data_IF_650483688698
#
_entry.id   IF_650483688698
#
_cell.length_a   1.000
_cell.length_b   1.000
_cell.length_c   1.000
_cell.angle_alpha   90.00
_cell.angle_beta   90.00
_cell.angle_gamma   90.00
#
_symmetry.space_group_name_H-M   'P 1'
#
loop_
_entity.id
_entity.type
_entity.pdbx_description
1 polymer ?
#
# COMPACT_ATOMS: atom_id res chain seq x y z
N UNK A 1 12.39 -11.43 -70.99
CA UNK A 1 11.74 -12.17 -69.97
C UNK A 1 10.88 -12.71 -69.28
N UNK A 2 10.20 -13.66 -69.13
CA UNK A 2 8.80 -13.68 -68.54
C UNK A 2 9.61 -14.93 -67.37
N UNK A 3 8.62 -15.02 -66.11
CA UNK A 3 8.67 -16.09 -64.99
C UNK A 3 9.16 -17.59 -64.98
N UNK A 4 8.88 -17.97 -63.88
CA UNK A 4 8.61 -18.89 -63.25
C UNK A 4 8.54 -18.86 -61.86
N UNK A 5 7.64 -19.75 -61.02
CA UNK A 5 6.85 -20.19 -60.27
C UNK A 5 7.71 -21.24 -59.38
N UNK A 6 7.10 -21.13 -57.81
CA UNK A 6 7.30 -22.14 -56.66
C UNK A 6 8.33 -22.20 -55.97
N UNK A 7 8.25 -22.73 -54.95
CA UNK A 7 9.15 -23.36 -54.00
C UNK A 7 8.50 -23.04 -52.49
N UNK A 8 8.04 -24.22 -52.11
CA UNK A 8 7.27 -24.73 -50.90
C UNK A 8 8.29 -25.09 -49.92
N UNK A 9 9.21 -24.16 -48.97
CA UNK A 9 10.16 -24.79 -48.36
C UNK A 9 10.55 -23.37 -46.74
N UNK A 10 9.31 -23.43 -46.26
CA UNK A 10 10.09 -22.56 -44.84
C UNK A 10 8.44 -22.88 -43.74
N UNK A 11 7.54 -23.72 -43.73
CA UNK A 11 6.42 -23.83 -43.15
C UNK A 11 6.78 -25.44 -42.76
N UNK A 12 7.85 -25.94 -43.05
CA UNK A 12 8.32 -27.71 -41.94
C UNK A 12 9.16 -27.75 -41.22
N UNK A 13 9.35 -26.27 -40.80
CA UNK A 13 10.30 -26.39 -39.20
C UNK A 13 9.03 -25.83 -37.69
N UNK A 14 8.06 -25.85 -38.16
CA UNK A 14 6.67 -25.89 -36.78
C UNK A 14 5.88 -26.47 -36.74
N UNK A 15 6.14 -28.03 -36.92
CA UNK A 15 5.53 -29.28 -36.43
C UNK A 15 5.92 -30.05 -35.88
N UNK A 16 7.59 -29.82 -35.54
CA UNK A 16 8.14 -31.12 -34.66
C UNK A 16 8.54 -30.99 -33.72
N UNK A 17 8.12 -30.12 -32.36
CA UNK A 17 7.87 -29.92 -31.09
C UNK A 17 6.44 -30.52 -30.25
N UNK A 18 5.71 -30.68 -31.27
CA UNK A 18 4.51 -31.10 -30.64
C UNK A 18 3.83 -32.72 -30.81
N UNK A 19 4.75 -33.28 -31.05
CA UNK A 19 4.27 -34.68 -31.11
C UNK A 19 5.46 -35.56 -30.36
N UNK A 20 6.25 -34.87 -29.26
CA UNK A 20 7.01 -35.89 -28.71
C UNK A 20 6.26 -35.97 -26.83
N UNK A 21 4.91 -36.24 -26.91
CA UNK A 21 4.55 -36.14 -25.47
C UNK A 21 2.98 -37.05 -25.54
N UNK A 22 3.16 -37.85 -26.53
CA UNK A 22 2.25 -38.90 -26.85
C UNK A 22 2.62 -39.97 -27.48
N UNK A 23 3.31 -40.97 -26.92
CA UNK A 23 3.68 -42.68 -27.59
C UNK A 23 4.70 -43.37 -26.40
N UNK A 24 4.45 -43.29 -25.32
CA UNK A 24 4.54 -44.33 -24.39
C UNK A 24 3.86 -45.27 -23.47
N UNK A 25 3.19 -45.84 -24.65
CA UNK A 25 1.82 -47.32 -24.10
C UNK A 25 2.31 -48.15 -25.34
N UNK A 26 2.23 -49.60 -24.78
CA UNK A 26 2.36 -50.36 -25.27
C UNK A 26 3.69 -50.87 -26.35
N UNK A 27 4.62 -51.41 -26.39
CA UNK A 27 4.10 -53.10 -26.09
C UNK A 27 5.11 -54.16 -25.39
N UNK A 28 4.42 -54.78 -24.32
CA UNK A 28 5.71 -55.77 -24.31
C UNK A 28 4.92 -57.28 -23.87
N UNK A 29 4.53 -58.09 -24.66
CA UNK A 29 4.10 -59.22 -24.73
C UNK A 29 5.23 -60.55 -25.70
N UNK A 30 5.52 -61.64 -24.14
CA UNK A 30 4.66 -62.74 -24.41
C UNK A 30 5.67 -63.66 -23.77
N UNK A 31 5.30 -64.85 -22.60
CA UNK A 31 4.96 -65.89 -22.18
C UNK A 31 6.42 -66.75 -22.56
N UNK A 32 6.49 -67.68 -21.17
CA UNK A 32 5.37 -68.67 -20.84
C UNK A 32 5.72 -69.90 -19.79
N UNK A 33 5.18 -70.27 -18.96
CA UNK A 33 5.48 -71.40 -18.42
C UNK A 33 4.83 -71.96 -16.97
N UNK A 34 3.46 -72.62 -16.76
CA UNK A 34 2.79 -73.43 -15.82
C UNK A 34 3.26 -74.12 -14.74
N UNK A 35 3.10 -74.24 -13.28
CA UNK A 35 2.58 -75.33 -12.82
C UNK A 35 2.18 -75.11 -11.21
N UNK A 36 0.62 -75.09 -10.91
CA UNK A 36 0.14 -76.14 -9.94
C UNK A 36 0.53 -76.67 -8.67
N UNK A 37 -0.68 -76.53 -7.78
CA UNK A 37 -0.70 -77.69 -6.28
C UNK A 37 -0.65 -77.15 -4.96
N UNK A 38 -2.08 -76.41 -4.46
CA UNK A 38 -2.63 -77.13 -3.20
C UNK A 38 -2.23 -76.52 -2.00
N UNK A 39 -3.57 -76.37 -1.72
CA UNK A 39 -4.01 -76.71 -0.25
C UNK A 39 -2.94 -77.20 0.97
N UNK A 40 -3.11 -76.70 2.18
CA UNK A 40 -4.23 -76.74 3.39
C UNK A 40 -3.96 -76.07 4.99
N UNK A 41 -5.05 -76.17 5.21
CA UNK A 41 -4.99 -75.80 6.83
C UNK A 41 -3.70 -75.64 7.69
N UNK A 42 -3.56 -74.90 8.77
CA UNK A 42 -4.49 -75.20 10.17
C UNK A 42 -4.31 -73.95 11.49
N UNK A 43 -5.07 -73.80 11.72
CA UNK A 43 -4.83 -73.09 13.41
C UNK A 43 -3.99 -72.69 14.20
N UNK A 44 -4.11 -71.65 14.99
CA UNK A 44 -4.11 -71.46 16.60
C UNK A 44 -3.07 -69.77 16.42
N UNK A 45 -3.43 -68.69 17.44
CA UNK A 45 -4.57 -69.00 18.62
C UNK A 45 -4.74 -67.64 19.08
N UNK A 46 -6.09 -67.37 19.50
CA UNK A 46 -7.02 -66.32 19.71
C UNK A 46 -6.26 -65.27 20.51
N UNK A 47 -6.81 -64.23 20.47
CA UNK A 47 -7.28 -63.31 21.52
C UNK A 47 -7.55 -61.93 20.99
N UNK A 48 -8.73 -61.48 21.95
CA UNK A 48 -9.54 -60.29 21.97
C UNK A 48 -9.75 -59.46 20.88
N UNK A 49 -11.10 -59.72 20.63
CA UNK A 49 -12.19 -58.90 20.19
C UNK A 49 -12.01 -56.91 19.85
N UNK A 50 -12.54 -56.79 18.86
CA UNK A 50 -13.44 -55.84 18.24
C UNK A 50 -13.47 -54.72 19.53
N UNK A 51 -13.08 -53.27 18.88
CA UNK A 51 -13.53 -52.13 19.49
C UNK A 51 -13.12 -50.59 18.29
N UNK A 52 -13.98 -50.12 17.57
CA UNK A 52 -13.48 -48.95 17.16
C UNK A 52 -12.64 -47.99 17.20
N UNK A 53 -11.69 -47.87 16.04
CA UNK A 53 -10.12 -46.48 16.71
C UNK A 53 -10.86 -45.57 16.59
N UNK A 54 -10.73 -44.53 17.92
CA UNK A 54 -10.94 -43.29 17.35
C UNK A 54 -9.66 -42.95 17.89
N UNK A 55 -9.40 -41.80 16.57
CA UNK A 55 -8.41 -40.84 16.32
C UNK A 55 -8.12 -39.90 17.87
N UNK A 56 -6.86 -39.74 18.11
CA UNK A 56 -6.88 -38.52 19.51
C UNK A 56 -6.06 -37.86 18.17
N UNK A 57 -6.66 -36.60 18.25
CA UNK A 57 -5.78 -35.41 17.74
C UNK A 57 -5.20 -34.60 18.96
N UNK A 58 -3.66 -34.27 19.62
CA UNK A 58 -3.70 -33.79 20.61
C UNK A 58 -3.16 -32.74 19.93
N UNK A 59 -4.20 -31.65 20.15
CA UNK A 59 -3.99 -30.18 19.56
C UNK A 59 -3.36 -29.11 20.51
N UNK A 60 -2.61 -28.84 21.16
CA UNK A 60 -2.40 -28.06 22.14
C UNK A 60 -3.01 -26.68 21.78
N UNK A 61 -3.74 -26.49 22.98
CA UNK A 61 -4.71 -24.99 22.99
C UNK A 61 -3.80 -24.77 23.73
N UNK A 62 -3.02 -22.96 23.09
CA UNK A 62 -2.65 -22.19 23.55
C UNK A 62 -3.61 -21.08 23.88
N UNK A 63 -3.41 -20.87 25.00
CA UNK A 63 -4.54 -20.03 25.95
C UNK A 63 -3.95 -18.80 25.85
N UNK A 64 -4.74 -17.92 25.08
CA UNK A 64 -4.92 -16.34 25.18
C UNK A 64 -4.53 -16.24 26.70
N UNK A 65 -3.54 -15.68 27.05
CA UNK A 65 -3.31 -14.66 28.20
C UNK A 65 -3.87 -13.48 28.37
N UNK A 66 -5.08 -13.30 28.88
CA UNK A 66 -5.74 -11.87 29.11
C UNK A 66 -4.29 -10.98 29.67
N UNK A 67 -3.95 -10.17 29.06
CA UNK A 67 -3.30 -9.36 29.97
C UNK A 67 -3.97 -8.27 30.17
N UNK A 68 -4.20 -7.78 31.58
CA UNK A 68 -4.68 -6.83 32.25
C UNK A 68 -4.10 -5.52 31.58
N UNK A 69 -4.19 -4.29 31.75
CA UNK A 69 -3.84 -3.21 32.00
C UNK A 69 -4.60 -1.95 30.96
N UNK A 70 -5.46 -1.46 31.86
CA UNK A 70 -5.94 0.15 31.94
C UNK A 70 -7.10 0.26 30.76
N UNK A 71 -8.45 0.46 31.21
CA UNK A 71 -9.28 1.20 30.78
C UNK A 71 -9.58 2.47 29.95
N UNK A 72 -9.62 1.80 28.50
CA UNK A 72 -10.56 2.59 27.65
C UNK A 72 -10.78 1.31 26.54
N UNK A 73 -12.07 1.05 27.05
CA UNK A 73 -12.51 -0.03 26.01
C UNK A 73 -12.75 0.92 24.71
N UNK A 74 -12.19 0.27 23.18
CA UNK A 74 -12.27 0.74 22.21
C UNK A 74 -13.52 -0.07 21.12
N UNK A 75 -14.33 0.71 21.03
CA UNK A 75 -15.42 0.04 20.51
C UNK A 75 -15.55 -0.05 19.07
N UNK A 76 -15.41 -1.30 18.22
CA UNK A 76 -15.44 -1.39 17.13
C UNK A 76 -17.15 -1.36 16.94
N UNK A 77 -17.23 -0.15 16.08
CA UNK A 77 -18.63 0.08 15.48
C UNK A 77 -18.79 -0.21 14.24
N UNK A 78 -19.50 -1.49 14.06
CA UNK A 78 -20.13 -1.13 12.39
C UNK A 78 -20.83 -0.04 12.42
N UNK A 79 -20.77 0.64 11.14
CA UNK A 79 -21.55 1.93 10.71
C UNK A 79 -22.60 1.23 10.07
N UNK A 80 -24.19 1.31 10.01
CA UNK A 80 -24.97 0.76 9.36
C UNK A 80 -24.90 0.40 7.55
N UNK A 81 -24.13 0.51 7.22
CA UNK A 81 -23.57 0.81 6.01
C UNK A 81 -22.29 0.05 5.74
N UNK A 82 -21.56 -0.35 6.60
CA UNK A 82 -20.07 -1.72 6.22
C UNK A 82 -19.23 -0.88 6.64
N UNK A 83 -18.92 -0.10 7.15
CA UNK A 83 -17.39 0.99 7.54
C UNK A 83 -17.04 0.24 8.59
N UNK A 84 -15.74 0.21 9.25
CA UNK A 84 -14.80 -0.09 10.20
C UNK A 84 -14.44 0.98 10.45
N UNK A 85 -15.25 1.88 11.62
CA UNK A 85 -15.04 2.52 12.54
C UNK A 85 -14.20 2.20 13.52
N UNK A 86 -13.26 3.13 14.41
CA UNK A 86 -12.64 2.58 15.31
C UNK A 86 -12.95 3.70 16.63
N UNK A 87 -13.66 4.07 17.58
CA UNK A 87 -13.82 4.82 18.62
C UNK A 87 -13.75 4.40 20.33
N UNK A 88 -13.23 5.05 21.08
CA UNK A 88 -13.57 4.64 22.54
C UNK A 88 -15.06 4.56 22.58
N UNK A 89 -14.66 3.18 22.92
CA UNK A 89 -16.30 2.72 24.03
C UNK A 89 -16.63 3.67 25.05
N UNK A 90 -18.26 4.10 24.92
CA UNK A 90 -19.12 4.79 26.24
C UNK A 90 -19.06 3.73 27.36
N UNK A 91 -18.12 3.59 28.17
CA UNK A 91 -18.20 3.39 29.56
C UNK A 91 -19.30 4.67 30.64
N UNK A 92 -20.61 4.08 30.24
CA UNK A 92 -21.79 5.01 31.06
C UNK A 92 -21.42 6.52 31.75
N UNK A 93 -20.65 7.21 31.40
CA UNK A 93 -20.68 8.73 31.53
C UNK A 93 -20.71 9.62 30.52
N UNK A 94 -22.32 10.50 30.89
CA UNK A 94 -22.74 11.20 30.49
C UNK A 94 -21.89 12.69 29.87
N UNK A 95 -20.67 12.38 29.32
CA UNK A 95 -19.86 13.86 29.32
C UNK A 95 -18.56 13.29 27.87
N UNK A 96 -18.76 12.40 27.53
CA UNK A 96 -17.75 12.16 26.59
C UNK A 96 -18.12 13.66 25.13
N UNK A 97 -16.60 14.17 25.54
CA UNK A 97 -16.37 15.16 23.94
C UNK A 97 -16.02 14.36 22.89
N UNK A 98 -17.09 15.08 21.88
CA UNK A 98 -17.29 14.16 20.87
C UNK A 98 -15.77 14.40 19.91
N UNK A 99 -15.37 13.66 19.20
CA UNK A 99 -14.15 13.61 18.19
C UNK A 99 -14.03 14.85 17.19
N UNK A 100 -12.90 15.26 17.27
CA UNK A 100 -12.86 16.69 16.64
C UNK A 100 -11.69 16.81 14.96
N UNK A 101 -11.33 15.33 15.47
CA UNK A 101 -10.56 15.05 14.31
C UNK A 101 -10.40 13.57 14.02
N UNK A 102 -10.76 13.96 12.33
CA UNK A 102 -10.83 12.85 11.79
C UNK A 102 -9.42 11.92 11.44
N UNK A 103 -8.95 10.52 11.51
CA UNK A 103 -7.87 9.87 10.97
C UNK A 103 -8.50 8.80 9.89
N UNK A 104 -8.13 9.00 8.46
CA UNK A 104 -8.51 8.45 7.56
C UNK A 104 -7.30 7.58 7.43
N UNK A 105 -7.18 5.96 7.36
CA UNK A 105 -6.09 4.91 7.09
C UNK A 105 -6.70 3.90 6.12
N UNK A 106 -5.75 4.22 5.23
CA UNK A 106 -5.85 3.57 3.56
C UNK A 106 -5.12 2.40 3.28
N UNK A 107 -5.40 1.63 2.91
CA UNK A 107 -4.76 -0.02 2.79
C UNK A 107 -4.22 0.22 1.60
N UNK A 108 -3.10 -0.80 1.53
CA UNK A 108 -2.10 -0.91 0.45
C UNK A 108 -2.36 -2.25 -0.46
N UNK A 109 -1.94 -2.65 -1.40
CA UNK A 109 -2.54 -3.31 -2.08
C UNK A 109 -2.81 -4.56 -2.17
N UNK A 110 -3.74 -5.15 -2.33
CA UNK A 110 -4.63 -6.81 -2.04
C UNK A 110 -5.42 -6.77 -0.59
N UNK A 111 -5.00 -5.33 0.45
CA UNK A 111 -5.11 -4.72 1.18
C UNK A 111 -6.77 -4.96 1.53
N UNK A 112 -7.14 -4.92 3.18
CA UNK A 112 -8.20 -4.26 3.27
C UNK A 112 -8.67 -3.64 4.85
N UNK A 113 -9.40 -2.70 5.53
CA UNK A 113 -9.44 -2.03 6.44
C UNK A 113 -8.75 -2.84 7.80
N UNK A 114 -9.02 -4.27 8.29
CA UNK A 114 -8.38 -4.87 8.96
C UNK A 114 -7.33 -4.86 9.31
N UNK A 115 -6.31 -4.46 7.99
CA UNK A 115 -4.43 -4.32 8.26
C UNK A 115 -4.84 -3.30 8.81
N UNK A 116 -5.38 -2.15 9.43
CA UNK A 116 -5.01 -1.23 9.96
C UNK A 116 -5.48 -1.29 11.90
N UNK A 117 -6.09 -2.48 11.91
CA UNK A 117 -6.87 -2.69 13.37
C UNK A 117 -5.84 -2.65 14.50
N UNK A 118 -4.56 -2.89 14.36
CA UNK A 118 -3.46 -2.37 15.51
C UNK A 118 -3.51 -1.17 15.48
N UNK A 119 -3.09 -0.59 14.43
CA UNK A 119 -2.69 1.02 14.60
C UNK A 119 -4.09 1.56 14.63
N UNK A 120 -5.23 1.36 14.52
CA UNK A 120 -6.78 2.48 14.46
C UNK A 120 -6.94 1.76 16.33
N UNK A 121 -6.27 0.86 16.63
CA UNK A 121 -6.46 1.27 17.98
C UNK A 121 -5.98 1.35 19.26
N UNK A 122 -4.77 1.50 18.73
CA UNK A 122 -3.48 2.26 19.30
C UNK A 122 -3.71 3.73 19.52
N UNK A 123 -3.99 4.31 18.38
CA UNK A 123 -4.66 5.94 18.17
C UNK A 123 -5.43 6.07 18.97
N UNK A 124 -6.57 5.33 18.80
CA UNK A 124 -8.15 6.04 19.65
C UNK A 124 -7.10 5.50 21.24
N UNK A 125 -7.06 4.54 21.46
CA UNK A 125 -6.61 4.87 22.86
C UNK A 125 -5.57 5.82 23.24
N UNK A 126 -4.81 6.30 22.46
CA UNK A 126 -3.92 7.16 23.17
C UNK A 126 -4.36 8.44 22.60
N UNK A 127 -5.63 9.09 21.97
CA UNK A 127 -6.34 9.85 21.87
C UNK A 127 -7.80 10.14 22.14
N UNK A 128 -8.21 9.12 23.15
CA UNK A 128 -9.58 8.66 23.45
C UNK A 128 -10.67 9.65 23.65
N UNK A 129 -10.48 11.13 23.30
CA UNK A 129 -11.13 12.03 23.34
C UNK A 129 -11.29 13.02 22.14
N UNK A 130 -9.94 12.87 21.21
CA UNK A 130 -10.00 14.24 20.73
C UNK A 130 -10.20 13.58 18.89
N UNK A 131 -9.97 12.22 18.76
CA UNK A 131 -10.04 11.66 17.36
C UNK A 131 -11.08 10.46 17.36
N UNK A 132 -11.47 10.33 15.86
CA UNK A 132 -12.16 9.55 15.24
C UNK A 132 -11.00 8.88 14.41
N UNK A 133 -10.85 7.19 14.22
CA UNK A 133 -10.37 6.60 13.10
C UNK A 133 -11.09 5.97 12.20
N UNK A 134 -11.48 6.20 10.88
CA UNK A 134 -11.56 5.81 9.93
C UNK A 134 -10.71 4.99 9.39
N UNK A 135 -10.95 3.24 9.15
CA UNK A 135 -10.14 2.35 8.08
C UNK A 135 -11.02 2.29 6.91
N UNK A 136 -10.32 2.99 5.63
CA UNK A 136 -11.62 3.08 4.27
C UNK A 136 -11.38 1.80 4.04
N UNK A 137 -12.45 1.62 3.51
CA UNK A 137 -13.00 -0.17 2.80
C UNK A 137 -13.26 0.29 1.45
N UNK A 138 -13.32 1.45 0.63
CA UNK A 138 -13.39 1.56 -0.85
C UNK A 138 -12.85 0.90 -1.51
N UNK A 139 -11.52 0.26 -1.05
CA UNK A 139 -10.55 0.21 -2.41
C UNK A 139 -10.07 -1.11 -1.48
N UNK A 140 -10.89 -2.39 -1.16
CA UNK A 140 -10.50 -3.78 -0.65
C UNK A 140 -10.53 -4.69 -1.51
N UNK A 141 -9.67 -5.77 -1.39
CA UNK A 141 -9.06 -6.73 -2.38
C UNK A 141 -8.99 -6.73 -3.87
N UNK A 142 -9.83 -7.05 -4.33
CA UNK A 142 -9.09 -6.54 -6.26
C UNK A 142 -9.43 -5.52 -6.36
N UNK A 143 -10.40 -4.99 -6.13
CA UNK A 143 -10.47 -3.00 -6.28
C UNK A 143 -9.29 -2.20 -6.22
N UNK A 144 -8.45 -2.98 -5.83
CA UNK A 144 -6.87 -2.48 -5.35
C UNK A 144 -6.48 -2.18 -7.09
N UNK A 145 -6.83 -3.12 -7.82
CA UNK A 145 -6.28 -3.08 -9.15
C UNK A 145 -7.16 -2.22 -9.82
N UNK A 146 -7.83 -1.19 -10.19
CA UNK A 146 -8.62 -0.47 -10.65
C UNK A 146 -7.53 0.89 -11.41
N UNK A 147 -6.56 0.99 -10.71
CA UNK A 147 -5.84 2.54 -10.80
C UNK A 147 -6.17 3.68 -10.05
N UNK A 148 -5.10 3.96 -9.42
CA UNK A 148 -4.94 4.94 -8.47
C UNK A 148 -5.92 6.15 -8.73
N UNK A 149 -6.38 6.28 -9.81
CA UNK A 149 -6.88 7.73 -10.10
C UNK A 149 -8.60 7.06 -9.89
N UNK A 150 -8.88 5.74 -9.92
CA UNK A 150 -10.54 5.60 -9.73
C UNK A 150 -10.70 5.42 -7.86
N UNK A 151 -9.50 4.78 -7.61
CA UNK A 151 -9.29 4.41 -6.19
C UNK A 151 -9.45 5.70 -5.35
N UNK A 152 -8.82 6.45 -5.98
CA UNK A 152 -8.80 8.62 -5.25
C UNK A 152 -9.81 8.91 -5.44
N UNK A 153 -10.71 8.74 -6.30
CA UNK A 153 -12.59 9.37 -6.38
C UNK A 153 -13.07 8.51 -5.46
N UNK A 154 -13.05 7.58 -5.41
CA UNK A 154 -13.82 6.67 -4.13
C UNK A 154 -13.48 6.56 -2.99
N UNK A 155 -12.07 7.14 -2.59
CA UNK A 155 -11.98 7.42 -1.58
C UNK A 155 -12.06 8.45 -1.03
N UNK A 156 -12.13 9.58 -2.24
CA UNK A 156 -12.77 11.04 -1.98
C UNK A 156 -14.34 10.52 -1.46
N UNK A 157 -15.40 10.43 -2.32
CA UNK A 157 -16.21 10.03 -1.80
C UNK A 157 -16.45 9.30 -0.79
N UNK A 158 -16.06 8.39 -0.39
CA UNK A 158 -15.62 7.44 0.89
C UNK A 158 -15.74 8.46 2.16
N UNK A 159 -14.77 9.61 2.54
CA UNK A 159 -14.31 10.47 3.32
C UNK A 159 -14.94 11.35 3.34
N UNK A 160 -15.90 11.91 2.14
CA UNK A 160 -17.34 13.32 1.59
C UNK A 160 -18.02 12.37 3.13
N UNK A 161 -18.61 11.14 2.53
CA UNK A 161 -19.81 10.38 3.12
C UNK A 161 -19.26 10.32 5.10
N UNK A 162 -18.33 10.10 5.28
CA UNK A 162 -17.51 9.79 6.69
C UNK A 162 -18.13 11.43 6.98
N UNK A 163 -17.51 12.55 6.61
CA UNK A 163 -17.27 13.90 7.53
C UNK A 163 -18.82 14.52 7.78
N UNK A 164 -19.88 13.74 6.31
CA UNK A 164 -21.21 14.27 6.34
C UNK A 164 -21.90 13.75 7.81
N UNK A 165 -21.60 12.52 7.95
CA UNK A 165 -22.42 11.90 9.15
C UNK A 165 -21.65 12.13 10.51
N UNK A 166 -20.71 13.22 10.62
CA UNK A 166 -19.91 13.43 11.98
C UNK A 166 -19.87 15.20 11.77
N UNK A 167 -20.79 16.07 12.23
CA UNK A 167 -20.37 17.12 11.90
C UNK A 167 -19.97 18.21 13.04
N UNK A 168 -19.30 16.87 14.23
CA UNK A 168 -18.44 17.57 15.04
C UNK A 168 -16.87 17.63 14.46
N UNK A 169 -16.62 16.59 13.14
CA UNK A 169 -15.01 16.94 13.12
C UNK A 169 -14.95 18.95 12.11
N UNK A 170 -13.70 18.99 12.79
CA UNK A 170 -13.29 20.18 12.20
C UNK A 170 -11.63 19.96 11.48
N UNK A 171 -11.23 18.78 11.73
CA UNK A 171 -9.36 18.20 11.52
C UNK A 171 -9.44 17.26 10.90
N UNK A 172 -8.76 16.76 9.92
CA UNK A 172 -8.25 15.85 9.30
C UNK A 172 -6.68 15.41 9.10
N UNK A 173 -6.34 13.94 8.95
CA UNK A 173 -5.51 13.80 8.79
C UNK A 173 -5.60 11.96 8.08
N UNK A 174 -4.45 11.70 7.02
CA UNK A 174 -4.34 10.98 6.44
C UNK A 174 -3.05 10.10 6.89
N UNK A 175 -3.20 8.59 6.70
CA UNK A 175 -2.43 7.55 7.43
C UNK A 175 -2.43 6.82 5.77
N UNK A 176 -1.74 6.40 5.12
CA UNK A 176 -1.49 5.44 3.86
C UNK A 176 -0.24 4.54 3.59
N UNK A 177 -0.84 3.21 3.92
CA UNK A 177 0.28 2.07 3.74
C UNK A 177 0.58 1.88 2.21
N UNK A 178 1.80 1.57 1.56
CA UNK A 178 1.89 1.32 0.33
C UNK A 178 1.38 2.13 -0.78
N UNK A 179 0.50 1.22 -1.87
CA UNK A 179 0.03 1.93 -2.28
C UNK A 179 -1.33 2.87 -1.90
N UNK A 180 -2.18 2.69 -0.79
CA UNK A 180 -2.93 3.60 -0.31
C UNK A 180 -2.46 4.83 0.38
N UNK A 181 -1.15 5.36 0.24
CA UNK A 181 -0.28 6.57 0.03
C UNK A 181 -0.81 7.36 -0.84
N UNK A 182 -0.39 6.46 -2.28
CA UNK A 182 -0.70 6.87 -3.72
C UNK A 182 -2.18 7.58 -3.86
N UNK A 183 -3.19 6.45 -3.80
CA UNK A 183 -4.53 6.73 -3.74
C UNK A 183 -4.98 7.74 -2.55
N UNK A 184 -4.41 8.00 -1.24
CA UNK A 184 -4.68 9.36 -0.29
C UNK A 184 -3.95 10.55 -1.20
N UNK A 185 -2.93 10.13 -1.61
CA UNK A 185 -2.77 11.44 -2.61
C UNK A 185 -3.30 12.33 -3.77
N UNK A 186 -4.16 11.47 -4.11
CA UNK A 186 -4.96 11.39 -5.34
C UNK A 186 -6.49 12.01 -4.83
N UNK A 187 -6.79 11.42 -3.73
CA UNK A 187 -8.13 11.73 -2.81
C UNK A 187 -7.53 12.91 -2.25
N UNK A 188 -6.82 13.34 -1.51
CA UNK A 188 -6.53 14.65 -1.14
C UNK A 188 -6.91 15.77 -2.27
N UNK A 189 -6.15 15.68 -3.57
CA UNK A 189 -6.35 16.72 -4.12
C UNK A 189 -7.87 16.88 -4.66
N UNK A 190 -8.68 15.73 -5.05
CA UNK A 190 -9.82 15.57 -5.13
C UNK A 190 -10.66 16.68 -4.86
N UNK A 191 -10.76 16.26 -3.38
CA UNK A 191 -11.07 17.13 -2.47
C UNK A 191 -10.80 18.25 -2.01
N UNK A 192 -9.57 18.61 -2.10
CA UNK A 192 -8.92 20.06 -2.34
C UNK A 192 -9.79 20.69 -3.46
N UNK A 193 -9.98 20.23 -4.46
CA UNK A 193 -10.00 21.33 -5.59
C UNK A 193 -11.72 21.26 -5.47
N UNK A 194 -12.39 20.76 -4.93
CA UNK A 194 -14.04 20.35 -4.75
C UNK A 194 -14.40 21.70 -3.66
N UNK A 195 -13.60 21.69 -2.35
CA UNK A 195 -13.45 22.45 -1.19
C UNK A 195 -13.37 24.14 -2.01
N UNK A 196 -11.97 24.53 -3.27
CA UNK A 196 -12.23 25.26 -4.14
C UNK A 196 -12.97 25.98 -4.99
N UNK A 197 -13.90 25.03 -5.62
CA UNK A 197 -14.71 25.23 -6.11
C UNK A 197 -16.42 25.95 -5.65
N UNK A 198 -16.22 25.14 -4.14
CA UNK A 198 -17.67 25.12 -3.39
C UNK A 198 -16.93 27.08 -3.17
N UNK A 199 -15.92 27.34 -2.56
CA UNK A 199 -16.11 29.13 -2.24
C UNK A 199 -15.89 29.96 -3.32
N UNK A 200 -15.54 29.55 -4.40
CA UNK A 200 -15.91 30.16 -5.51
C UNK A 200 -17.14 30.26 -6.13
N UNK A 201 -17.95 29.44 -5.52
CA UNK A 201 -19.68 29.27 -6.22
C UNK A 201 -20.42 30.24 -4.66
N UNK A 202 -19.67 30.03 -3.53
CA UNK A 202 -20.28 31.29 -2.64
C UNK A 202 -20.12 32.38 -2.60
N UNK A 203 -19.27 32.69 -2.82
CA UNK A 203 -19.13 34.25 -3.44
C UNK A 203 -19.83 35.34 -4.34
N UNK A 204 -20.14 34.41 -5.53
CA UNK A 204 -21.02 35.01 -6.66
C UNK A 204 -22.53 35.39 -6.07
N UNK A 205 -23.17 35.29 -4.56
CA UNK A 205 -24.54 35.74 -4.37
C UNK A 205 -24.44 36.92 -3.49
N UNK A 206 -23.27 37.14 -3.36
CA UNK A 206 -22.71 38.65 -2.57
C UNK A 206 -22.38 39.67 -3.54
N UNK A 207 -22.89 41.05 -3.38
CA UNK A 207 -22.21 41.78 -4.66
C UNK A 207 -20.77 42.36 -4.43
N UNK A 208 -20.10 42.52 -5.47
CA UNK A 208 -18.93 42.83 -5.87
C UNK A 208 -17.57 42.68 -5.52
N UNK A 209 -16.81 42.52 -6.56
CA UNK A 209 -15.25 42.75 -6.71
C UNK A 209 -14.19 41.87 -7.24
N UNK A 210 -13.36 42.18 -7.92
CA UNK A 210 -12.79 41.48 -9.14
C UNK A 210 -11.65 40.77 -7.77
N UNK A 211 -11.61 40.48 -6.58
CA UNK A 211 -10.88 40.23 -5.73
C UNK A 211 -10.31 39.46 -5.26
N UNK A 212 -11.38 38.15 -5.77
CA UNK A 212 -10.94 37.11 -4.99
C UNK A 212 -9.89 36.22 -6.05
N UNK A 213 -9.44 36.87 -7.24
CA UNK A 213 -8.59 36.51 -8.00
C UNK A 213 -6.82 37.00 -7.32
N UNK A 214 -7.12 37.86 -6.61
CA UNK A 214 -5.83 38.80 -6.02
C UNK A 214 -5.99 38.66 -4.78
N UNK A 215 -6.32 37.74 -4.05
CA UNK A 215 -6.46 37.52 -2.63
C UNK A 215 -4.86 36.90 -2.45
N UNK A 216 -3.75 37.60 -1.27
CA UNK A 216 -2.49 37.32 -1.71
C UNK A 216 -2.31 35.77 -1.10
N UNK A 217 -1.65 34.77 -1.99
CA UNK A 217 -1.20 33.39 -1.84
C UNK A 217 -1.43 33.12 -0.36
N UNK A 218 -0.55 33.81 0.43
CA UNK A 218 -0.77 33.93 1.84
C UNK A 218 -1.95 33.54 2.75
N UNK A 219 -2.48 34.66 2.31
CA UNK A 219 -4.27 34.06 2.87
C UNK A 219 -5.51 33.11 2.06
N UNK A 220 -4.85 32.48 0.80
CA UNK A 220 -5.64 30.98 0.18
C UNK A 220 -5.13 29.96 1.17
N UNK A 221 -3.94 30.09 1.49
CA UNK A 221 -2.63 29.08 2.28
C UNK A 221 -4.17 28.91 3.40
N UNK A 222 -3.98 30.04 4.13
CA UNK A 222 -4.77 29.65 5.68
C UNK A 222 -6.18 29.17 5.44
N UNK A 223 -6.83 29.40 4.47
CA UNK A 223 -8.05 28.55 4.13
C UNK A 223 -8.67 27.60 3.44
N UNK A 224 -7.30 26.48 3.15
CA UNK A 224 -7.10 25.69 2.40
C UNK A 224 -7.70 24.19 3.28
N UNK A 225 -8.85 23.63 3.00
CA UNK A 225 -9.87 22.53 3.22
C UNK A 225 -9.50 21.70 2.61
N UNK A 226 -9.48 20.18 3.10
CA UNK A 226 -9.86 19.05 2.56
C UNK A 226 -11.22 18.24 2.94
N UNK A 227 -11.99 18.42 2.54
CA UNK A 227 -13.84 17.50 2.44
C UNK A 227 -14.20 19.01 3.95
N UNK A 228 -13.87 19.89 3.59
CA UNK A 228 -14.57 21.20 4.41
C UNK A 228 -13.61 21.19 6.05
N UNK A 229 -12.56 20.11 6.26
CA UNK A 229 -11.85 19.90 7.22
C UNK A 229 -9.86 20.51 7.36
N UNK A 230 -10.27 21.33 8.46
CA UNK A 230 -8.65 21.49 8.43
C UNK A 230 -7.50 20.08 8.41
N UNK A 231 -6.63 20.53 7.56
CA UNK A 231 -5.98 19.17 7.04
C UNK A 231 -4.30 19.31 7.93
N UNK A 232 -4.05 18.48 8.77
CA UNK A 232 -3.25 18.22 9.99
C UNK A 232 -2.02 17.51 9.78
N UNK A 233 -2.32 15.61 9.47
CA UNK A 233 -0.64 15.45 9.11
C UNK A 233 -1.51 14.37 7.89
N UNK A 234 0.13 14.17 7.18
CA UNK A 234 -0.16 13.18 5.99
C UNK A 234 0.73 12.48 6.09
N UNK A 235 0.50 11.07 6.15
CA UNK A 235 1.44 10.19 6.88
C UNK A 235 1.67 9.16 5.71
N UNK A 236 2.77 8.60 5.33
CA UNK A 236 2.71 7.77 4.57
C UNK A 236 3.87 6.33 5.13
N UNK A 237 3.65 5.10 4.47
CA UNK A 237 4.63 3.95 5.26
C UNK A 237 4.52 3.37 3.89
N UNK A 238 5.94 3.12 3.74
CA UNK A 238 6.41 2.08 2.69
C UNK A 238 5.16 2.67 1.49
N UNK A 239 5.22 3.30 0.85
CA UNK A 239 4.55 3.97 -0.15
C UNK A 239 5.46 4.46 -1.41
N UNK A 240 5.40 3.70 -2.49
CA UNK A 240 6.15 3.84 -3.66
C UNK A 240 5.97 5.27 -4.33
N UNK A 241 6.23 6.00 -3.62
CA UNK A 241 6.03 7.83 -4.54
C UNK A 241 6.46 8.26 -5.84
N UNK A 242 7.79 7.79 -6.12
CA UNK A 242 8.08 7.52 -7.49
C UNK A 242 7.90 6.14 -8.65
N UNK A 243 6.87 5.25 -8.35
CA UNK A 243 6.70 4.08 -8.55
C UNK A 243 7.35 2.93 -8.12
N UNK A 244 8.02 1.88 -9.15
CA UNK A 244 8.52 1.13 -9.03
C UNK A 244 9.25 0.59 -10.20
N UNK A 245 9.25 1.34 -10.84
CA UNK A 245 10.24 1.01 -12.32
C UNK A 245 11.67 1.77 -11.70
N UNK A 246 12.31 0.25 -12.24
CA UNK A 246 13.63 0.57 -12.60
C UNK A 246 14.98 -0.60 -11.55
N UNK A 247 15.41 -0.71 -12.41
CA UNK A 247 16.70 -1.77 -12.21
C UNK A 247 17.64 -1.86 -11.04
N UNK A 248 17.49 -0.27 -10.38
CA UNK A 248 18.39 0.60 -9.32
C UNK A 248 17.28 0.80 -8.09
N UNK A 249 16.42 1.58 -8.41
CA UNK A 249 15.56 1.48 -6.84
C UNK A 249 15.09 0.07 -6.40
N UNK A 250 14.97 -1.01 -7.06
CA UNK A 250 14.23 -1.92 -6.64
C UNK A 250 15.51 -2.86 -7.13
N UNK A 251 16.25 -3.72 -6.40
CA UNK A 251 17.11 -4.96 -6.68
C UNK A 251 16.80 -6.18 -7.47
N UNK A 252 15.64 -5.93 -8.01
CA UNK A 252 15.22 -7.52 -8.74
C UNK A 252 15.81 -8.29 -9.37
N UNK A 253 16.01 -9.40 -7.79
CA UNK A 253 16.82 -10.69 -8.73
C UNK A 253 18.56 -10.07 -8.57
N UNK A 254 18.69 -9.45 -8.30
CA UNK A 254 20.51 -9.55 -8.12
C UNK A 254 21.05 -8.71 -9.78
N UNK A 255 20.10 -8.34 -10.30
CA UNK A 255 20.37 -7.42 -11.70
C UNK A 255 20.30 -8.44 -12.83
N UNK A 256 19.60 -9.34 -12.87
CA UNK A 256 19.00 -9.93 -14.05
C UNK A 256 17.90 -9.67 -14.53
N UNK A 257 18.72 -8.73 -16.39
CA UNK A 257 17.76 -8.04 -17.25
C UNK A 257 16.44 -8.85 -17.59
N UNK A 258 16.45 -9.66 -17.36
CA UNK A 258 15.64 -11.21 -18.33
C UNK A 258 14.49 -10.83 -17.78
N UNK A 259 14.55 -11.09 -15.90
CA UNK A 259 13.48 -10.91 -15.66
C UNK A 259 12.74 -10.01 -14.73
N UNK A 260 12.94 -8.71 -15.23
CA UNK A 260 12.47 -7.58 -15.46
C UNK A 260 11.55 -7.21 -16.31
N UNK A 261 11.74 -7.90 -17.36
CA UNK A 261 10.44 -8.04 -18.22
C UNK A 261 9.37 -8.86 -18.21
N UNK A 262 9.65 -10.06 -17.36
CA UNK A 262 9.06 -10.90 -16.65
C UNK A 262 7.83 -9.65 -15.28
N UNK A 263 8.53 -9.23 -14.90
CA UNK A 263 7.74 -8.36 -13.98
C UNK A 263 7.14 -7.34 -14.19
N UNK A 264 7.36 -6.99 -15.74
CA UNK A 264 6.62 -5.95 -16.87
C UNK A 264 5.26 -6.43 -17.12
N UNK A 265 5.80 -7.82 -17.16
CA UNK A 265 4.53 -8.66 -17.60
C UNK A 265 3.58 -9.10 -16.91
N UNK A 266 3.93 -9.07 -15.28
CA UNK A 266 3.33 -9.70 -14.36
C UNK A 266 2.33 -8.27 -13.36
N UNK A 267 2.75 -7.21 -14.10
CA UNK A 267 2.29 -5.77 -13.41
C UNK A 267 1.10 -5.89 -14.21
N UNK A 268 0.67 -6.17 -15.29
CA UNK A 268 -0.72 -6.62 -15.98
C UNK A 268 -1.65 -7.23 -15.31
N UNK A 269 -0.96 -8.20 -14.40
CA UNK A 269 -2.22 -8.83 -13.73
C UNK A 269 -2.38 -7.85 -12.42
N UNK A 270 -1.82 -6.74 -12.07
CA UNK A 270 -2.36 -5.59 -10.89
C UNK A 270 -3.39 -5.07 -11.79
N UNK A 271 -3.80 -4.97 -13.07
CA UNK A 271 -4.64 -4.32 -14.00
C UNK A 271 -4.09 -3.00 -13.84
N UNK A 272 -4.68 -2.06 -13.93
CA UNK A 272 -4.20 -0.52 -13.87
C UNK A 272 -3.21 -0.04 -13.28
N UNK A 273 -3.29 -0.44 -11.99
CA UNK A 273 -2.84 0.11 -10.71
C UNK A 273 -1.68 -0.22 -11.02
N UNK A 274 -1.06 -1.43 -12.24
CA UNK A 274 -0.17 -2.02 -11.91
C UNK A 274 0.53 -1.15 -13.47
N UNK A 275 0.16 -0.37 -14.75
CA UNK A 275 0.55 0.61 -15.06
C UNK A 275 0.94 1.70 -14.63
N UNK A 276 -0.10 2.32 -13.79
CA UNK A 276 0.44 3.54 -13.01
C UNK A 276 1.57 3.39 -11.95
N UNK A 277 1.66 2.08 -11.33
CA UNK A 277 3.23 2.35 -10.33
C UNK A 277 4.51 1.73 -11.51
N UNK A 278 4.32 0.97 -12.33
CA UNK A 278 5.41 0.93 -13.36
C UNK A 278 5.20 1.97 -14.35
N UNK A 279 4.94 3.29 -14.12
CA UNK A 279 5.04 4.04 -15.07
C UNK A 279 4.54 3.88 -16.46
N UNK A 280 4.03 2.93 -17.08
CA UNK A 280 3.65 2.50 -18.33
C UNK A 280 2.20 3.15 -18.75
N UNK A 281 1.67 3.98 -18.35
CA UNK A 281 0.32 4.54 -17.95
C UNK A 281 0.66 5.79 -19.51
N UNK A 282 1.38 5.86 -20.63
CA UNK A 282 1.30 6.53 -21.38
C UNK A 282 0.21 6.54 -22.28
N UNK A 283 -0.88 7.39 -21.75
CA UNK A 283 -2.38 7.38 -22.66
C UNK A 283 -2.52 8.90 -22.99
N UNK A 284 -2.56 8.63 -24.29
CA UNK A 284 -3.58 10.32 -24.90
C UNK A 284 -2.40 11.04 -25.30
N UNK A 285 -1.13 11.30 -25.07
CA UNK A 285 0.01 12.05 -25.20
C UNK A 285 0.16 12.66 -23.91
N UNK A 286 -0.35 12.18 -22.80
CA UNK A 286 -0.07 12.56 -21.11
C UNK A 286 1.18 12.06 -20.71
N UNK A 287 1.93 12.56 -19.53
CA UNK A 287 2.53 11.91 -19.03
C UNK A 287 2.58 10.41 -18.11
N UNK A 288 3.15 9.82 -17.42
CA UNK A 288 2.30 9.24 -16.32
C UNK A 288 1.97 9.39 -15.40
N UNK A 289 1.00 8.99 -14.51
CA UNK A 289 -0.21 9.41 -13.48
C UNK A 289 0.79 10.27 -12.07
N UNK A 290 1.62 9.44 -11.74
CA UNK A 290 2.75 9.25 -10.93
C UNK A 290 3.35 10.72 -11.03
N UNK A 291 3.76 11.10 -12.37
CA UNK A 291 4.52 12.24 -12.75
C UNK A 291 3.59 13.68 -12.30
N UNK A 292 1.96 13.11 -13.32
CA UNK A 292 1.34 14.31 -12.99
C UNK A 292 0.77 14.77 -11.64
N UNK A 293 1.02 13.45 -10.45
CA UNK A 293 0.58 13.73 -9.22
C UNK A 293 1.93 14.55 -8.62
N UNK A 294 2.85 15.04 -9.01
CA UNK A 294 4.24 15.70 -8.69
C UNK A 294 3.87 17.44 -9.18
N UNK A 295 2.51 17.89 -9.72
CA UNK A 295 2.79 18.96 -10.33
C UNK A 295 1.23 19.45 -9.59
N UNK A 296 0.90 20.86 -9.89
CA UNK A 296 -0.66 21.31 -10.20
C UNK A 296 -1.04 21.45 -11.50
N UNK A 297 -2.31 21.35 -12.00
CA UNK A 297 -2.97 21.12 -12.59
C UNK A 297 -3.91 22.30 -12.58
N UNK A 298 -4.76 22.34 -14.11
CA UNK A 298 -5.62 23.09 -13.92
C UNK A 298 -6.95 22.31 -13.17
N UNK A 299 -7.29 21.11 -13.68
CA UNK A 299 -8.37 20.16 -12.93
C UNK A 299 -7.86 19.65 -11.47
N UNK A 300 -6.68 19.31 -11.22
CA UNK A 300 -6.21 18.66 -10.07
C UNK A 300 -4.82 19.64 -9.49
N UNK A 301 -5.02 20.10 -8.64
CA UNK A 301 -4.23 21.23 -7.62
C UNK A 301 -3.53 20.08 -6.64
N UNK A 302 -2.58 19.04 -6.78
CA UNK A 302 -1.94 17.70 -6.17
C UNK A 302 -0.92 17.79 -4.64
N UNK A 303 -0.10 19.31 -5.22
CA UNK A 303 0.96 19.87 -4.50
C UNK A 303 0.73 20.47 -3.55
N UNK A 304 -0.38 21.74 -3.68
CA UNK A 304 -1.31 22.24 -3.14
C UNK A 304 -2.06 21.44 -2.11
N UNK A 305 -2.64 20.65 -2.54
CA UNK A 305 -3.27 19.52 -1.44
C UNK A 305 -2.41 19.46 -0.62
N UNK A 306 -1.08 18.63 -0.91
CA UNK A 306 -0.16 18.02 -0.22
C UNK A 306 0.22 19.26 0.70
N UNK A 307 0.43 20.59 0.62
CA UNK A 307 1.33 21.75 0.97
C UNK A 307 0.24 22.35 2.40
N UNK A 308 -1.06 21.78 1.74
CA UNK A 308 -2.16 22.55 2.65
C UNK A 308 -1.94 21.93 4.20
N UNK A 309 -1.45 20.65 4.14
CA UNK A 309 -1.26 19.48 5.45
C UNK A 309 -0.12 20.54 6.36
N UNK A 310 -0.44 20.90 7.58
CA UNK A 310 0.47 21.10 8.36
C UNK A 310 1.50 20.51 9.16
N UNK A 311 1.43 18.99 8.57
CA UNK A 311 2.59 17.97 9.09
C UNK A 311 3.00 16.77 7.38
N UNK A 312 3.66 16.86 7.09
CA UNK A 312 4.03 15.19 6.30
C UNK A 312 5.01 14.53 6.42
N UNK A 313 4.94 13.35 6.62
CA UNK A 313 5.68 12.07 6.73
C UNK A 313 5.84 10.97 6.19
N UNK A 314 7.00 10.98 5.63
CA UNK A 314 7.25 9.31 5.02
C UNK A 314 8.16 8.26 5.51
N UNK A 315 7.69 7.03 5.87
CA UNK A 315 8.00 6.20 6.72
C UNK A 315 8.41 5.15 5.66
N UNK A 316 9.70 5.12 5.68
CA UNK A 316 10.57 4.34 4.54
C UNK A 316 11.47 2.82 5.24
N UNK A 317 11.00 1.90 4.33
CA UNK A 317 11.81 0.77 5.18
C UNK A 317 13.35 0.47 4.61
N UNK A 318 14.50 0.98 5.36
CA UNK A 318 15.48 0.80 4.60
C UNK A 318 16.23 -0.03 4.03
N UNK A 319 15.74 -1.71 3.90
CA UNK A 319 15.71 -3.32 4.22
C UNK A 319 14.27 -4.23 4.01
N UNK A 320 15.08 -4.70 2.86
CA UNK A 320 13.13 -5.75 2.94
C UNK A 320 12.29 -5.16 2.54
N UNK A 321 11.69 -4.27 2.10
CA UNK A 321 10.61 -4.19 1.73
C UNK A 321 10.01 -4.77 0.66
N UNK A 322 9.83 -6.21 0.68
CA UNK A 322 9.31 -7.00 -0.08
C UNK A 322 7.61 -6.99 0.39
N UNK A 323 6.79 -7.01 -1.24
CA UNK A 323 5.83 -7.59 -0.98
C UNK A 323 5.60 -8.94 -1.54
N UNK A 324 5.17 -10.12 -1.03
CA UNK A 324 4.68 -10.86 -1.51
C UNK A 324 3.38 -11.41 -2.05
N UNK A 325 3.55 -11.28 -3.57
CA UNK A 325 2.07 -11.26 -4.80
C UNK A 325 2.14 -12.95 -5.26
N UNK A 326 0.78 -13.27 -4.79
CA UNK A 326 0.64 -14.60 -4.98
C UNK A 326 -0.43 -14.44 -6.61
N UNK A 327 0.26 -14.40 -7.72
CA UNK A 327 -0.17 -13.89 -8.78
C UNK A 327 -0.52 -15.60 -9.87
N UNK A 328 0.52 -16.48 -9.30
CA UNK A 328 0.30 -17.56 -10.19
C UNK A 328 0.96 -18.98 -9.11
N UNK A 329 0.77 -20.24 -9.36
CA UNK A 329 1.24 -21.43 -8.75
C UNK A 329 2.72 -21.63 -7.72
N UNK A 330 3.34 -20.32 -8.70
CA UNK A 330 4.43 -20.09 -8.13
C UNK A 330 4.63 -18.97 -7.15
N UNK A 331 5.09 -18.70 -5.55
CA UNK A 331 5.21 -17.28 -4.20
C UNK A 331 6.26 -16.79 -5.55
N UNK A 332 6.05 -15.60 -5.93
CA UNK A 332 7.09 -14.26 -6.23
C UNK A 332 7.49 -13.42 -5.17
N UNK A 333 8.30 -13.18 -4.86
CA UNK A 333 8.76 -11.90 -3.91
C UNK A 333 9.17 -11.24 -5.14
N UNK A 334 8.50 -9.87 -4.65
CA UNK A 334 8.34 -8.30 -5.37
C UNK A 334 9.08 -7.55 -4.46
N UNK A 335 10.29 -7.10 -4.93
CA UNK A 335 10.84 -5.89 -4.12
C UNK A 335 9.90 -4.34 -4.62
N UNK A 336 8.50 -4.09 -4.51
CA UNK A 336 7.39 -3.58 -5.07
C UNK A 336 8.02 -1.82 -4.60
N UNK A 337 8.93 -1.65 -3.69
CA UNK A 337 8.90 -0.43 -2.78
C UNK A 337 10.66 -0.38 -2.60
N UNK A 338 10.98 0.87 -3.18
CA UNK A 338 12.55 1.23 -2.81
C UNK A 338 12.44 1.91 -1.71
N UNK A 339 13.47 2.28 -1.06
CA UNK A 339 14.17 2.50 0.29
C UNK A 339 14.27 4.56 -0.59
N UNK A 340 14.80 4.50 -1.71
CA UNK A 340 14.34 6.10 -2.38
C UNK A 340 13.40 6.53 -2.44
N UNK A 341 12.13 5.48 -3.58
CA UNK A 341 10.96 6.22 -3.72
C UNK A 341 10.21 6.03 -2.42
N UNK A 342 10.33 5.56 -1.18
CA UNK A 342 9.30 5.41 -0.46
C UNK A 342 9.86 6.64 0.77
N UNK A 343 11.17 7.00 0.58
CA UNK A 343 11.81 8.34 1.53
C UNK A 343 12.03 8.70 0.79
N UNK A 344 11.52 9.54 -0.66
CA UNK A 344 11.64 10.79 -1.25
C UNK A 344 13.08 11.18 -1.51
N UNK A 345 14.20 10.45 -1.21
CA UNK A 345 15.76 10.90 -1.58
C UNK A 345 16.36 10.00 -2.85
N UNK A 346 16.92 10.84 -3.36
CA UNK A 346 17.81 10.32 -4.47
C UNK A 346 18.89 9.17 -3.95
N UNK A 347 18.93 8.03 -4.98
CA UNK A 347 19.89 7.13 -4.24
C UNK A 347 21.05 7.34 -3.23
N UNK A 348 21.94 8.91 -3.93
CA UNK A 348 23.22 9.03 -3.38
C UNK A 348 22.88 9.99 -1.89
N UNK A 349 21.56 10.58 -1.83
CA UNK A 349 21.30 11.31 -0.64
C UNK A 349 20.82 9.90 0.40
N UNK A 350 20.46 8.85 0.00
CA UNK A 350 20.20 7.68 1.47
C UNK A 350 21.56 8.10 2.00
N UNK A 351 20.95 7.78 3.53
CA UNK A 351 21.99 7.67 4.98
C UNK A 351 22.43 6.82 4.84
N UNK A 352 24.28 6.69 4.79
CA UNK A 352 25.19 5.96 5.00
C UNK A 352 24.75 4.92 6.36
N UNK A 353 25.20 3.68 6.04
CA UNK A 353 24.63 2.87 6.90
C UNK A 353 25.45 2.82 7.83
N UNK A 354 26.34 3.03 8.00
CA UNK A 354 27.46 3.20 9.22
C UNK A 354 27.41 3.95 10.28
N UNK A 355 26.61 5.38 10.47
CA UNK A 355 25.52 6.11 10.69
C UNK A 355 24.71 6.11 11.12
N UNK A 356 23.93 5.05 10.86
CA UNK A 356 22.47 4.64 11.64
C UNK A 356 22.45 4.01 13.17
N UNK A 357 21.75 5.19 14.00
CA UNK A 357 21.70 4.95 15.50
C UNK A 357 20.51 4.38 15.28
N UNK A 358 20.27 2.86 16.49
CA UNK A 358 18.93 2.94 16.56
C UNK A 358 18.26 3.73 17.81
N UNK A 359 17.09 4.34 17.86
CA UNK A 359 16.68 4.99 18.64
C UNK A 359 16.15 3.97 19.76
N UNK A 360 16.52 4.87 21.01
CA UNK A 360 16.68 4.27 22.39
C UNK A 360 14.95 3.73 22.45
N UNK A 361 13.94 4.56 22.47
CA UNK A 361 12.57 4.11 22.30
C UNK A 361 12.13 3.39 21.34
N UNK A 362 12.22 3.58 20.15
CA UNK A 362 12.02 2.76 19.12
C UNK A 362 13.09 2.17 18.53
N UNK A 363 12.97 0.99 18.53
CA UNK A 363 14.35 0.42 17.95
C UNK A 363 14.29 -0.02 16.89
N UNK A 364 13.56 0.31 16.03
CA UNK A 364 13.53 0.20 14.34
C UNK A 364 13.65 1.31 13.76
N UNK A 365 13.72 2.45 14.31
CA UNK A 365 13.27 3.99 13.83
C UNK A 365 15.10 3.69 13.83
N UNK A 366 15.77 4.28 12.84
CA UNK A 366 17.60 3.67 12.58
C UNK A 366 17.78 5.21 12.14
N UNK A 367 16.76 6.46 11.45
CA UNK A 367 17.39 7.67 10.91
C UNK A 367 16.38 8.20 10.51
N UNK A 368 15.85 9.65 11.49
CA UNK A 368 15.48 10.66 11.37
C UNK A 368 15.55 12.20 10.22
N UNK A 369 15.38 12.51 9.40
CA UNK A 369 15.98 14.31 9.32
C UNK A 369 14.32 14.82 8.48
N UNK A 370 14.49 15.84 7.87
CA UNK A 370 13.43 16.96 7.15
C UNK A 370 14.07 17.38 6.26
N UNK A 371 13.16 17.37 5.26
CA UNK A 371 13.37 18.09 3.76
C UNK A 371 13.64 19.23 3.47
N UNK A 372 14.54 19.86 2.64
CA UNK A 372 14.58 21.14 2.37
C UNK A 372 13.99 21.31 1.24
N UNK A 373 13.08 22.19 1.25
CA UNK A 373 12.33 22.65 -0.07
C UNK A 373 12.64 22.97 -0.90
N UNK A 374 13.24 22.58 -2.20
CA UNK A 374 13.45 22.63 -3.81
C UNK A 374 12.66 23.47 -4.16
N UNK A 375 13.16 24.81 -5.15
CA UNK A 375 12.49 26.14 -5.29
C UNK A 375 12.22 25.34 -6.76
N UNK A 376 10.70 25.30 -7.51
CA UNK A 376 9.74 25.05 -8.44
C UNK A 376 11.08 25.82 -9.98
N UNK A 377 11.87 26.23 -10.04
CA UNK A 377 11.61 27.62 -10.49
C UNK A 377 13.18 26.84 -11.74
N UNK A 378 14.23 25.70 -11.24
CA UNK A 378 15.29 25.26 -12.15
C UNK A 378 14.92 23.90 -12.57
N UNK A 379 13.67 24.30 -13.14
CA UNK A 379 12.97 23.51 -14.47
C UNK A 379 13.17 23.09 -15.51
N UNK A 380 13.99 21.98 -16.17
CA UNK A 380 14.84 21.61 -17.39
C UNK A 380 13.61 21.08 -18.18
N UNK A 381 12.97 20.60 -19.21
CA UNK A 381 11.91 19.49 -20.18
C UNK A 381 12.73 18.35 -19.45
N UNK A 382 12.02 17.22 -19.28
CA UNK A 382 12.59 15.57 -19.08
C UNK A 382 12.06 15.06 -20.04
N UNK A 383 13.02 14.21 -21.12
CA UNK A 383 12.74 14.52 -22.15
C UNK A 383 13.25 12.54 -21.93
N UNK A 384 12.52 11.93 -21.84
CA UNK A 384 11.76 10.27 -21.61
C UNK A 384 13.01 9.32 -21.34
N UNK A 385 13.86 9.39 -20.74
CA UNK A 385 14.94 8.35 -19.82
C UNK A 385 13.78 8.58 -18.52
N UNK A 386 14.03 6.77 -18.08
CA UNK A 386 13.32 6.54 -16.40
C UNK A 386 14.01 7.52 -15.71
N UNK A 387 15.33 7.95 -15.48
CA UNK A 387 15.82 8.78 -14.14
C UNK A 387 15.47 9.74 -14.22
N UNK A 388 15.07 10.49 -15.62
CA UNK A 388 14.57 11.85 -15.82
C UNK A 388 13.24 11.99 -14.97
N UNK A 389 12.42 11.58 -15.29
CA UNK A 389 11.33 11.15 -14.95
C UNK A 389 11.21 10.69 -13.02
N UNK A 390 12.00 10.50 -12.75
CA UNK A 390 12.33 9.87 -11.32
C UNK A 390 12.78 11.46 -10.90
N UNK A 391 14.04 11.93 -11.50
CA UNK A 391 14.08 13.22 -10.94
C UNK A 391 13.00 14.01 -10.80
N UNK A 392 12.22 14.18 -11.61
CA UNK A 392 10.78 15.49 -11.89
C UNK A 392 10.27 14.68 -11.26
N UNK A 393 9.60 13.68 -10.73
CA UNK A 393 8.86 13.41 -9.63
C UNK A 393 9.30 13.69 -8.23
N UNK A 394 10.73 13.66 -7.94
CA UNK A 394 11.09 13.93 -6.97
C UNK A 394 11.74 15.68 -6.38
N UNK A 395 11.99 16.04 -7.55
CA UNK A 395 11.36 17.86 -7.36
C UNK A 395 10.23 18.18 -7.21
N UNK A 396 9.38 17.88 -7.62
CA UNK A 396 7.95 18.10 -7.48
C UNK A 396 7.59 17.54 -5.83
N UNK A 397 7.78 16.81 -5.63
CA UNK A 397 7.66 16.23 -4.55
C UNK A 397 7.98 16.93 -2.94
N UNK A 398 9.61 16.86 -3.24
CA UNK A 398 10.42 17.77 -2.35
C UNK A 398 10.36 19.52 -2.79
N UNK A 399 9.16 20.05 -3.33
CA UNK A 399 8.45 21.33 -3.48
C UNK A 399 8.03 21.73 -2.15
N UNK A 400 7.31 20.57 -1.26
CA UNK A 400 6.98 20.60 -0.19
C UNK A 400 7.75 20.20 0.92
N UNK A 401 7.39 20.61 2.42
CA UNK A 401 8.57 19.97 3.49
C UNK A 401 7.96 18.54 4.05
N UNK A 402 9.06 18.05 4.21
CA UNK A 402 8.58 16.19 4.42
C UNK A 402 9.73 15.84 5.49
N UNK A 403 9.33 14.89 6.69
CA UNK A 403 9.90 14.52 7.33
C UNK A 403 10.10 13.17 6.98
N UNK A 404 11.12 12.20 7.46
CA UNK A 404 11.30 11.28 6.78
C UNK A 404 12.56 10.72 7.63
N UNK A 405 11.32 8.94 8.04
CA UNK A 405 11.66 8.25 9.09
C UNK A 405 11.77 6.89 8.08
N UNK A 406 13.63 6.76 8.90
CA UNK A 406 13.82 6.00 8.17
C UNK A 406 13.85 4.23 9.27
N UNK A 407 12.89 3.38 8.58
CA UNK A 407 12.54 1.69 9.66
C UNK A 407 13.51 0.82 9.20
N UNK A 408 13.92 -0.23 9.85
CA UNK A 408 15.03 -1.34 9.65
C UNK A 408 15.04 -2.57 10.41
N UNK A 409 13.69 -3.69 9.86
CA UNK A 409 13.97 -4.84 10.89
C UNK A 409 15.01 -5.53 10.16
N UNK A 410 16.45 -5.50 9.92
CA UNK A 410 17.44 -6.31 9.57
C UNK A 410 17.52 -7.41 10.31
N UNK A 411 17.48 -6.66 12.03
CA UNK A 411 17.70 -7.62 13.22
C UNK A 411 16.45 -8.90 13.83
N UNK A 412 15.13 -8.56 12.91
CA UNK A 412 13.97 -9.05 12.97
C UNK A 412 14.19 -10.25 12.71
N UNK A 413 13.00 -11.47 13.23
CA UNK A 413 12.96 -12.60 12.24
C UNK A 413 11.83 -12.07 10.74
N UNK A 414 11.32 -10.97 11.69
CA UNK A 414 10.02 -10.64 10.10
C UNK A 414 10.55 -10.00 9.48
N UNK A 415 11.85 -9.80 9.26
CA UNK A 415 12.35 -8.82 8.16
C UNK A 415 12.15 -9.21 6.56
N UNK A 416 11.65 -10.07 6.23
CA UNK A 416 11.12 -10.89 5.09
C UNK A 416 9.84 -9.82 4.78
N UNK A 417 9.07 -9.79 5.97
CA UNK A 417 8.11 -9.31 6.26
C UNK A 417 7.91 -7.78 5.99
N UNK A 418 8.73 -6.94 6.10
CA UNK A 418 9.13 -5.41 6.50
C UNK A 418 7.73 -4.47 6.48
N UNK A 419 7.99 -5.25 4.67
CA UNK A 419 6.21 -4.07 3.90
C UNK A 419 5.12 -4.24 4.90
N UNK A 420 4.86 -5.24 5.55
CA UNK A 420 3.18 -5.33 6.73
C UNK A 420 3.88 -5.19 7.81
N UNK A 421 5.26 -5.34 8.19
CA UNK A 421 5.66 -5.21 9.40
C UNK A 421 5.43 -3.43 10.00
N UNK A 422 5.95 -2.77 9.11
CA UNK A 422 5.63 -1.31 9.13
C UNK A 422 4.52 -0.60 9.63
N UNK A 423 3.29 -1.62 9.21
CA UNK A 423 1.97 -1.35 9.76
C UNK A 423 1.42 -2.05 10.98
N UNK A 424 2.16 -3.18 11.26
CA UNK A 424 1.65 -4.27 11.73
C UNK A 424 0.21 -4.58 11.44
N UNK A 425 0.14 -5.51 9.88
CA UNK A 425 -0.76 -5.57 9.92
C UNK A 425 -1.32 -7.17 10.45
N UNK A 426 -0.54 -8.16 10.58
CA UNK A 426 -1.71 -8.84 11.52
C UNK A 426 -0.34 -9.32 13.27
N UNK A 427 -0.96 -8.52 14.27
CA UNK A 427 -0.26 -8.92 15.56
C UNK A 427 0.65 -9.77 15.54
N UNK A 428 0.52 -11.04 15.38
CA UNK A 428 0.94 -12.18 15.70
C UNK A 428 1.99 -12.54 14.98
N UNK A 429 2.02 -12.12 13.59
CA UNK A 429 2.92 -11.95 13.00
C UNK A 429 4.31 -11.03 12.84
N UNK A 430 3.59 -9.23 12.87
CA UNK A 430 4.00 -8.84 12.48
C UNK A 430 4.54 -7.37 13.69
N UNK A 431 4.34 -8.12 15.12
CA UNK A 431 4.59 -7.47 16.30
C UNK A 431 5.72 -6.27 16.19
N UNK A 432 6.83 -6.62 15.86
CA UNK A 432 7.98 -5.74 15.75
C UNK A 432 7.85 -4.43 15.22
N UNK A 433 6.87 -3.82 14.48
CA UNK A 433 6.43 -3.40 13.85
C UNK A 433 6.02 -2.43 14.88
N UNK A 434 5.38 -2.67 16.06
CA UNK A 434 4.70 -1.81 17.03
C UNK A 434 5.54 -0.57 17.58
N UNK A 435 6.63 -0.69 17.57
CA UNK A 435 7.98 0.54 18.15
C UNK A 435 7.29 1.62 16.86
N UNK A 436 7.16 1.49 15.95
CA UNK A 436 7.20 2.48 14.57
C UNK A 436 5.47 2.54 14.48
N UNK A 437 4.62 2.16 15.10
CA UNK A 437 3.09 2.87 15.53
C UNK A 437 3.02 3.46 16.59
N UNK A 438 4.01 3.04 17.45
CA UNK A 438 4.30 4.03 18.54
C UNK A 438 4.79 5.30 18.56
N UNK A 439 5.86 5.09 17.78
CA UNK A 439 6.44 6.96 16.88
C UNK A 439 5.13 7.31 16.41
N UNK A 440 4.55 6.69 15.38
CA UNK A 440 3.70 7.68 14.60
C UNK A 440 2.98 8.30 15.00
N UNK A 441 2.24 7.44 16.46
CA UNK A 441 1.73 8.34 17.73
C UNK A 441 1.89 8.99 18.40
N UNK A 442 3.80 9.27 18.82
CA UNK A 442 3.77 9.85 19.63
C UNK A 442 4.55 11.29 19.75
N UNK A 443 4.62 11.19 17.55
CA UNK A 443 4.76 12.61 16.99
C UNK A 443 3.94 12.92 16.45
N UNK A 444 2.50 12.10 16.63
CA UNK A 444 1.21 12.76 15.90
C UNK A 444 0.89 14.30 16.40
N UNK A 445 0.33 15.14 15.47
CA UNK A 445 -0.79 16.24 15.53
C UNK A 445 -1.87 16.28 15.69
N UNK A 446 -2.49 16.80 16.93
CA UNK A 446 -3.93 17.16 17.33
C UNK A 446 -4.31 18.21 16.57
#
# INVERSE_FOLDING_TARGET
MPLPVMGSMEMEKYKGIVETMREDKEDKEMGLEESKLSNHQNTKMKNIRKRRRRKYSFIPRFGCMKLLHDDVSVAEKPDVEGSFNVEAGCNGKDNQLLPTHLIVMVNGIIGSPQNWRYAAKHFVKAYSSDIMVHCSESNSSMLTFDGIDVMGKRLADEVISVVDRHPTLHKISFIGHSLGGLVARYAIAVLYQQDLMRESSSEENGECGEEALNKPFVEQKRRAKIAGLEPVNFITSATPHLGSRGHKQVPLFCGFHTMEKAAIRASWLLGRTGKHLFLSDHDDGKPPLLLQMTLDSDDLKFISALESFKRRVAYANARFDRILVYLTVSSFYVDLVGWSSSSLRCRNELPKRRNLVKHAKYPHVINEDTSETVNPQEASTARGRSSEIEEAMLRGLRSVRWERVDVNFGGSIQRLLAHNTIQVKTYCINSHGADVIQHMIDNFQL
#
